data_IF_181854703358
#
_entry.id   IF_181854703358
#
_cell.length_a   1.000
_cell.length_b   1.000
_cell.length_c   1.000
_cell.angle_alpha   90.00
_cell.angle_beta   90.00
_cell.angle_gamma   90.00
#
_symmetry.space_group_name_H-M   'P 1'
#
loop_
_entity.id
_entity.type
_entity.pdbx_description
1 polymer ?
#
# COMPACT_ATOMS: atom_id res chain seq x y z
N UNK A 1 32.19 4.36 -5.04
CA UNK A 1 30.48 3.94 -5.12
C UNK A 1 30.75 3.98 -3.15
N UNK A 2 29.92 4.85 -3.01
CA UNK A 2 29.26 4.65 -1.88
C UNK A 2 28.75 3.91 -1.43
N UNK A 3 28.76 3.06 -0.40
CA UNK A 3 27.53 1.73 -0.02
C UNK A 3 26.81 2.57 0.73
N UNK A 4 25.87 1.93 0.31
CA UNK A 4 24.31 1.87 0.97
C UNK A 4 24.36 1.35 2.22
N UNK A 5 24.53 2.36 3.16
CA UNK A 5 24.63 1.75 4.76
C UNK A 5 23.16 1.72 5.03
N UNK A 6 22.06 2.60 4.63
CA UNK A 6 20.97 2.47 5.03
C UNK A 6 20.03 1.04 4.24
N UNK A 7 18.92 0.94 5.12
CA UNK A 7 18.37 -0.25 4.59
C UNK A 7 17.35 0.13 3.13
N UNK A 8 17.04 0.15 2.40
CA UNK A 8 15.71 0.73 1.22
C UNK A 8 14.38 -0.02 1.55
N UNK A 9 13.72 -0.25 2.91
CA UNK A 9 12.57 -0.75 3.16
C UNK A 9 13.00 -0.69 4.92
N UNK A 10 11.46 -0.03 5.49
CA UNK A 10 11.32 -0.21 7.02
C UNK A 10 11.16 -1.17 7.13
N UNK A 11 10.89 -2.45 7.04
CA UNK A 11 11.26 -3.81 7.84
C UNK A 11 12.72 -4.13 7.59
N UNK A 12 13.24 -4.17 6.86
CA UNK A 12 15.06 -4.33 6.73
C UNK A 12 15.55 -4.12 7.96
N UNK A 13 15.10 -2.67 8.23
CA UNK A 13 15.30 -2.66 10.02
C UNK A 13 15.69 -3.94 11.44
N UNK A 14 14.40 -4.42 11.09
CA UNK A 14 14.39 -5.77 11.97
C UNK A 14 13.49 -6.38 11.53
N UNK A 15 14.09 -7.88 10.54
CA UNK A 15 13.45 -8.70 10.16
C UNK A 15 12.64 -9.64 10.36
N UNK A 16 13.04 -9.57 12.26
CA UNK A 16 12.69 -10.56 13.29
C UNK A 16 10.77 -10.12 13.52
N UNK A 17 10.87 -8.47 14.10
CA UNK A 17 9.67 -7.83 14.26
C UNK A 17 8.77 -7.99 13.25
N UNK A 18 9.16 -7.50 11.54
CA UNK A 18 8.35 -7.78 10.52
C UNK A 18 8.15 -9.21 10.15
N UNK A 19 8.68 -10.38 10.09
CA UNK A 19 7.92 -11.86 10.41
C UNK A 19 6.88 -11.50 11.00
N UNK A 20 7.03 -11.18 12.61
CA UNK A 20 5.66 -11.37 13.71
C UNK A 20 4.84 -10.92 13.16
N UNK A 21 5.11 -9.37 12.48
CA UNK A 21 3.72 -9.01 11.97
C UNK A 21 3.00 -9.66 10.64
N UNK A 22 3.91 -10.32 9.96
CA UNK A 22 3.05 -11.02 8.66
C UNK A 22 2.34 -12.25 9.52
N UNK A 23 2.73 -13.40 10.48
CA UNK A 23 2.08 -14.33 10.82
C UNK A 23 1.28 -13.51 11.48
N UNK A 24 1.08 -12.54 12.02
CA UNK A 24 -0.34 -12.13 12.79
C UNK A 24 -1.68 -11.62 11.87
N UNK A 25 -0.87 -11.48 10.43
CA UNK A 25 -2.12 -10.60 9.74
C UNK A 25 -3.19 -12.17 9.29
N UNK A 26 -2.65 -13.33 8.64
CA UNK A 26 -3.83 -13.96 8.57
C UNK A 26 -4.64 -15.01 9.70
N UNK A 27 -3.81 -14.42 10.47
CA UNK A 27 -4.70 -14.90 12.25
C UNK A 27 -6.04 -13.80 12.31
N UNK A 28 -5.43 -12.78 11.96
CA UNK A 28 -6.48 -11.76 12.33
C UNK A 28 -7.86 -11.35 11.12
N UNK A 29 -7.78 -12.57 10.27
CA UNK A 29 -8.47 -12.41 9.03
C UNK A 29 -9.78 -13.52 9.44
N UNK A 30 -10.91 -12.86 10.06
CA UNK A 30 -12.16 -13.17 10.29
C UNK A 30 -13.12 -13.93 9.12
N UNK A 31 -13.20 -15.14 8.98
CA UNK A 31 -14.34 -15.50 7.84
C UNK A 31 -15.71 -16.11 8.31
N UNK A 32 -16.74 -15.44 7.99
CA UNK A 32 -18.18 -15.18 8.50
C UNK A 32 -18.37 -16.69 8.00
N UNK A 33 -19.18 -17.82 8.75
CA UNK A 33 -20.20 -18.38 8.06
C UNK A 33 -21.26 -18.22 6.87
N UNK A 34 -22.06 -17.17 7.45
CA UNK A 34 -22.95 -16.41 7.34
C UNK A 34 -23.41 -15.81 5.42
N UNK A 35 -21.92 -16.08 4.94
CA UNK A 35 -21.81 -15.41 3.27
C UNK A 35 -21.31 -13.74 3.32
N UNK A 36 -20.91 -13.39 4.26
CA UNK A 36 -20.36 -12.24 4.64
C UNK A 36 -18.58 -12.19 4.20
N UNK A 37 -18.26 -11.21 3.22
CA UNK A 37 -16.89 -11.19 3.17
C UNK A 37 -15.67 -11.30 3.97
N UNK A 38 -14.75 -12.40 4.22
CA UNK A 38 -13.78 -12.21 5.15
C UNK A 38 -13.35 -10.59 5.04
N UNK A 39 -13.12 -10.44 6.18
CA UNK A 39 -12.25 -9.32 6.64
C UNK A 39 -11.56 -9.22 7.65
N UNK A 40 -10.37 -8.24 8.34
CA UNK A 40 -9.50 -8.18 9.21
C UNK A 40 -10.47 -7.61 11.07
N UNK A 41 -10.54 -8.90 11.93
CA UNK A 41 -10.74 -8.62 12.77
C UNK A 41 -10.40 -6.59 13.86
N UNK A 42 -9.05 -6.57 13.43
CA UNK A 42 -8.32 -5.45 14.14
C UNK A 42 -7.28 -4.87 13.69
N UNK A 43 -6.53 -5.67 12.84
CA UNK A 43 -5.23 -4.63 11.62
C UNK A 43 -5.67 -3.86 10.77
N UNK A 44 -6.78 -3.67 10.27
CA UNK A 44 -7.23 -2.72 9.42
C UNK A 44 -7.14 -1.46 10.51
N UNK A 45 -7.10 -1.39 11.56
CA UNK A 45 -7.48 0.24 12.48
C UNK A 45 -5.42 0.62 12.66
N UNK A 46 -4.35 0.27 11.99
CA UNK A 46 -3.19 0.65 12.02
C UNK A 46 -3.03 1.22 10.91
N UNK A 47 -2.37 2.25 11.63
CA UNK A 47 -1.67 3.59 10.59
C UNK A 47 0.11 3.91 10.59
N UNK A 48 1.00 3.75 9.67
CA UNK A 48 2.14 4.44 9.86
C UNK A 48 2.45 5.66 8.99
N UNK A 49 3.21 6.96 10.10
CA UNK A 49 3.56 7.85 9.85
C UNK A 49 4.99 7.34 9.79
N UNK A 50 5.47 8.06 8.49
CA UNK A 50 7.04 8.27 9.12
C UNK A 50 7.84 9.09 9.74
N UNK A 51 8.83 8.76 10.46
CA UNK A 51 9.52 9.59 11.13
C UNK A 51 10.00 10.84 10.58
N UNK A 52 10.35 11.93 11.30
CA UNK A 52 10.50 13.73 10.78
C UNK A 52 12.53 13.23 10.20
N UNK A 53 12.31 13.97 9.35
CA UNK A 53 14.03 14.07 9.22
C UNK A 53 14.66 15.13 8.93
N UNK A 54 13.55 16.34 9.26
CA UNK A 54 14.36 17.88 9.26
C UNK A 54 15.28 18.20 10.57
N UNK A 55 15.08 17.47 11.45
CA UNK A 55 16.14 17.69 12.52
C UNK A 55 17.68 17.35 11.73
N UNK A 56 18.11 16.31 10.59
CA UNK A 56 19.03 15.87 10.03
C UNK A 56 19.48 17.36 9.19
N UNK A 57 20.76 17.15 8.70
CA UNK A 57 21.98 17.70 7.65
C UNK A 57 21.17 17.79 6.36
N UNK A 58 21.01 18.62 5.07
CA UNK A 58 20.61 18.44 4.14
C UNK A 58 21.34 17.06 3.58
N UNK A 59 22.62 16.92 3.30
CA UNK A 59 22.85 15.72 3.15
C UNK A 59 22.65 14.09 3.28
N UNK A 60 22.44 14.40 4.69
CA UNK A 60 22.00 12.85 5.19
C UNK A 60 20.72 12.65 5.31
N UNK A 61 19.63 13.76 4.92
CA UNK A 61 18.56 13.79 4.51
C UNK A 61 18.11 13.30 3.37
N UNK A 62 19.22 13.53 2.24
CA UNK A 62 18.64 12.88 0.93
C UNK A 62 19.29 11.62 0.88
N UNK A 63 20.01 11.07 1.93
CA UNK A 63 20.82 9.89 1.80
C UNK A 63 19.59 9.02 2.17
N UNK A 64 18.62 9.74 3.38
CA UNK A 64 17.19 8.91 4.04
C UNK A 64 16.07 8.75 3.11
N UNK A 65 16.15 10.06 2.12
CA UNK A 65 15.41 9.83 0.90
C UNK A 65 15.71 9.03 -0.12
N UNK A 66 17.09 8.91 -0.42
CA UNK A 66 17.17 7.99 -1.46
C UNK A 66 17.24 6.30 -1.06
N UNK A 67 17.08 6.48 0.05
CA UNK A 67 16.77 4.90 0.75
C UNK A 67 15.24 4.69 0.81
N UNK A 68 14.73 5.30 1.45
CA UNK A 68 13.08 4.73 1.55
C UNK A 68 12.13 5.49 0.71
N UNK A 69 12.42 6.51 -0.02
CA UNK A 69 11.12 7.37 -0.87
C UNK A 69 10.93 7.27 -2.31
N UNK A 70 10.55 6.56 -2.90
CA UNK A 70 10.14 6.25 -4.49
C UNK A 70 10.19 8.39 -5.21
N UNK A 71 11.49 8.46 -5.12
CA UNK A 71 11.38 9.68 -5.96
C UNK A 71 10.85 10.06 -7.01
N UNK A 72 10.87 9.29 -8.06
CA UNK A 72 10.01 8.98 -9.29
C UNK A 72 8.97 9.81 -8.93
N UNK A 73 8.32 8.68 -8.12
CA UNK A 73 6.46 9.00 -7.83
C UNK A 73 6.29 10.15 -7.08
N UNK A 74 6.91 10.57 -6.23
CA UNK A 74 6.86 11.57 -5.73
C UNK A 74 7.51 12.79 -6.63
N UNK A 75 7.56 13.28 -7.01
CA UNK A 75 8.19 14.03 -8.07
C UNK A 75 7.40 14.29 -9.05
N UNK A 76 6.41 13.08 -9.70
CA UNK A 76 5.65 13.31 -10.83
C UNK A 76 4.41 13.65 -10.08
N UNK A 77 4.31 13.23 -8.84
CA UNK A 77 2.97 13.70 -8.54
C UNK A 77 2.98 14.91 -7.94
N UNK A 78 3.34 16.05 -7.30
CA UNK A 78 4.34 16.85 -6.75
C UNK A 78 4.36 18.09 -7.75
N UNK A 79 4.69 17.80 -8.75
CA UNK A 79 4.63 18.22 -10.20
C UNK A 79 3.39 18.55 -11.09
N UNK A 80 2.65 17.34 -10.96
CA UNK A 80 1.33 17.50 -11.26
C UNK A 80 0.17 18.45 -10.48
N UNK A 81 0.70 18.57 -9.41
CA UNK A 81 -0.60 19.14 -8.23
C UNK A 81 -1.48 17.63 -7.69
N UNK A 82 -1.18 16.80 -8.02
CA UNK A 82 -2.03 15.80 -7.54
C UNK A 82 -1.28 15.26 -6.18
N UNK A 83 0.23 15.52 -5.53
CA UNK A 83 0.20 15.56 -3.94
C UNK A 83 1.06 16.96 -3.40
N UNK A 84 0.35 17.03 -2.58
CA UNK A 84 1.62 18.10 -1.48
C UNK A 84 0.92 19.35 -2.42
N UNK A 85 -0.09 19.46 -2.80
CA UNK A 85 -0.40 21.00 -3.61
C UNK A 85 -0.86 22.16 -2.29
N UNK A 86 -1.92 21.96 -1.29
CA UNK A 86 -2.03 21.96 -0.44
C UNK A 86 -1.27 22.63 0.55
N UNK A 87 -1.03 23.56 1.15
CA UNK A 87 -0.33 24.18 1.84
C UNK A 87 -0.72 24.14 3.85
N UNK A 88 -1.70 23.78 3.59
CA UNK A 88 -2.30 24.04 5.00
C UNK A 88 -2.48 22.48 5.62
N UNK A 89 -2.26 20.86 4.66
CA UNK A 89 -2.23 19.72 5.11
C UNK A 89 -0.77 19.72 5.48
N UNK A 90 -0.98 18.31 5.91
CA UNK A 90 0.67 17.83 6.53
C UNK A 90 1.30 17.37 5.02
N UNK A 91 2.26 17.65 4.77
CA UNK A 91 3.13 16.75 3.62
C UNK A 91 3.20 15.26 3.60
N UNK A 92 2.69 14.54 2.58
CA UNK A 92 2.68 13.00 2.40
C UNK A 92 4.11 12.54 1.51
N UNK A 93 4.41 11.13 1.59
CA UNK A 93 5.90 10.75 1.20
C UNK A 93 5.45 9.42 0.25
N UNK A 94 5.97 9.13 -0.53
CA UNK A 94 5.64 7.49 -0.76
C UNK A 94 6.98 7.18 -1.16
N UNK A 95 6.37 5.66 0.08
CA UNK A 95 7.65 4.73 0.12
C UNK A 95 7.89 3.64 -0.88
N UNK A 96 8.88 3.37 -0.88
CA UNK A 96 9.49 2.42 -2.31
C UNK A 96 8.73 1.19 -2.20
N UNK A 97 7.94 0.58 -2.93
CA UNK A 97 7.48 -0.30 -2.97
C UNK A 97 8.10 -1.38 -4.11
N UNK A 98 7.99 -3.04 -3.85
CA UNK A 98 7.87 -4.21 -4.72
C UNK A 98 7.47 -3.85 -6.10
N UNK A 99 7.81 -3.72 -7.23
CA UNK A 99 7.28 -4.06 -8.46
C UNK A 99 7.01 -5.49 -8.94
N UNK A 100 6.98 -6.15 -8.44
CA UNK A 100 6.61 -7.53 -9.00
C UNK A 100 5.24 -8.19 -9.16
N UNK A 101 4.00 -7.18 -9.52
CA UNK A 101 2.90 -7.50 -9.71
C UNK A 101 2.13 -7.48 -8.75
N UNK A 102 2.52 -7.24 -7.33
CA UNK A 102 1.55 -7.48 -6.28
C UNK A 102 1.67 -6.00 -4.89
N UNK A 103 2.29 -5.03 -6.09
CA UNK A 103 2.50 -3.79 -5.66
C UNK A 103 1.31 -2.77 -4.96
N UNK A 104 0.16 -3.38 -5.40
CA UNK A 104 -1.19 -2.60 -4.66
C UNK A 104 -1.64 -3.31 -3.08
N UNK A 105 -1.18 -4.63 -3.12
CA UNK A 105 -0.92 -5.48 -1.56
C UNK A 105 -0.24 -4.63 -0.64
N UNK A 106 1.42 -4.25 -1.28
CA UNK A 106 2.57 -4.30 -0.90
C UNK A 106 2.38 -2.95 -0.08
N UNK A 107 1.51 -1.70 -0.76
CA UNK A 107 1.11 -0.56 -0.61
C UNK A 107 0.68 -0.44 0.41
N UNK A 108 -0.53 -1.13 0.06
CA UNK A 108 -1.81 -1.21 1.67
C UNK A 108 -0.93 -1.76 2.55
N UNK A 109 -0.37 -3.10 2.29
CA UNK A 109 0.29 -3.72 3.93
C UNK A 109 1.21 -2.54 4.14
N UNK A 110 1.96 -2.05 3.70
CA UNK A 110 3.14 -0.87 4.75
C UNK A 110 2.24 0.23 4.57
N UNK A 111 1.04 0.62 4.38
CA UNK A 111 0.55 1.93 4.98
C UNK A 111 -0.01 1.81 6.62
N UNK A 112 -0.61 0.22 6.21
CA UNK A 112 -0.94 -0.24 7.41
C UNK A 112 -0.20 -0.53 8.64
N UNK A 113 0.89 -1.03 8.14
CA UNK A 113 1.76 -2.21 9.14
C UNK A 113 3.46 -1.86 9.10
N UNK A 114 3.55 -1.17 8.06
CA UNK A 114 5.45 -1.13 7.21
C UNK A 114 6.02 -2.23 7.18
N UNK A 115 4.99 -3.41 6.68
CA UNK A 115 5.51 -4.30 6.00
C UNK A 115 4.90 -4.52 4.48
N UNK A 116 5.38 -5.01 3.60
CA UNK A 116 5.06 -5.60 2.20
C UNK A 116 4.45 -7.40 2.70
N UNK A 117 2.88 -7.00 2.08
CA UNK A 117 2.43 -8.78 1.39
C UNK A 117 2.94 -9.52 0.81
N UNK A 118 4.54 -9.85 1.22
CA UNK A 118 5.68 -11.07 0.72
C UNK A 118 4.92 -12.50 1.07
N UNK A 119 4.20 -12.84 1.74
CA UNK A 119 3.75 -13.75 2.12
C UNK A 119 1.92 -14.07 1.42
N UNK A 120 1.66 -13.09 0.54
CA UNK A 120 0.73 -13.22 -0.38
C UNK A 120 -0.54 -13.28 0.44
N UNK A 121 -0.84 -12.67 1.75
CA UNK A 121 -2.09 -13.18 2.80
C UNK A 121 -3.19 -11.63 2.22
N UNK A 122 -3.08 -10.50 1.80
CA UNK A 122 -3.91 -9.39 1.06
C UNK A 122 -4.25 -10.09 -0.14
N UNK A 123 -3.70 -10.87 -1.23
CA UNK A 123 -3.21 -11.19 -2.08
C UNK A 123 -4.57 -12.45 -2.63
N UNK A 124 -4.45 -13.27 -1.59
CA UNK A 124 -4.80 -14.74 -1.54
C UNK A 124 -6.21 -13.74 -0.49
N UNK A 125 -6.54 -13.49 -0.21
CA UNK A 125 -7.74 -12.62 0.86
C UNK A 125 -8.68 -12.48 -0.75
N UNK A 126 -7.80 -11.54 -0.72
CA UNK A 126 -9.22 -11.17 -2.18
C UNK A 126 -9.49 -11.94 -3.29
N UNK A 127 -8.40 -12.75 -3.26
CA UNK A 127 -8.52 -13.91 -5.03
C UNK A 127 -9.23 -14.97 -4.04
N UNK A 128 -9.67 -15.51 -3.00
CA UNK A 128 -10.55 -16.10 -2.11
C UNK A 128 -11.88 -15.07 -2.29
N UNK A 129 -11.67 -14.73 -1.49
CA UNK A 129 -13.17 -13.32 -2.12
C UNK A 129 -13.61 -13.48 -3.67
N UNK A 130 -12.80 -13.32 -4.25
CA UNK A 130 -13.40 -13.23 -5.65
C UNK A 130 -14.00 -14.74 -6.34
N UNK A 131 -13.67 -15.54 -5.74
CA UNK A 131 -13.58 -17.29 -6.29
C UNK A 131 -14.00 -17.83 -4.98
N UNK A 132 -14.64 -17.52 -4.16
CA UNK A 132 -15.36 -18.58 -3.07
C UNK A 132 -16.66 -17.81 -2.38
N UNK A 133 -16.58 -16.18 -2.86
CA UNK A 133 -18.47 -15.76 -2.31
C UNK A 133 -19.05 -15.28 -3.33
N UNK A 134 -19.96 -14.86 -3.37
CA UNK A 134 -20.74 -14.39 -3.88
C UNK A 134 -20.35 -12.77 -4.37
N UNK A 135 -20.45 -12.59 -5.87
CA UNK A 135 -19.29 -11.37 -6.70
C UNK A 135 -20.87 -10.63 -7.42
N UNK A 136 -22.23 -11.05 -7.46
CA UNK A 136 -22.98 -10.26 -7.66
C UNK A 136 -23.18 -8.74 -7.99
N UNK A 137 -23.16 -8.27 -6.38
CA UNK A 137 -23.02 -6.97 -6.60
C UNK A 137 -21.53 -6.16 -7.00
N UNK A 138 -20.64 -7.03 -6.84
CA UNK A 138 -19.29 -6.40 -7.31
C UNK A 138 -19.19 -6.18 -8.94
N UNK A 139 -19.88 -7.35 -9.83
CA UNK A 139 -20.16 -7.76 -10.76
C UNK A 139 -21.04 -6.68 -11.25
N UNK A 140 -21.92 -6.28 -10.62
CA UNK A 140 -22.78 -5.12 -10.83
C UNK A 140 -22.34 -4.17 -11.48
N UNK A 141 -21.66 -3.58 -10.03
CA UNK A 141 -21.29 -1.91 -9.68
C UNK A 141 -19.86 -1.90 -10.85
N UNK A 142 -18.91 -2.79 -11.37
CA UNK A 142 -17.73 -2.90 -12.28
C UNK A 142 -18.82 -2.62 -13.44
N UNK A 143 -19.74 -3.23 -13.97
CA UNK A 143 -20.14 -3.21 -15.00
C UNK A 143 -21.15 -2.01 -15.42
N UNK A 144 -21.39 -1.07 -14.25
CA UNK A 144 -21.95 0.19 -14.11
C UNK A 144 -20.91 1.34 -14.65
N UNK A 145 -19.64 1.31 -13.83
CA UNK A 145 -18.61 1.67 -13.88
C UNK A 145 -17.98 1.82 -15.48
N UNK A 146 -17.70 0.38 -15.81
CA UNK A 146 -17.36 -0.09 -17.44
C UNK A 146 -17.95 0.91 -18.24
N UNK A 147 -19.60 0.84 -18.07
CA UNK A 147 -20.39 1.39 -19.46
C UNK A 147 -20.14 3.16 -19.94
N UNK A 148 -19.67 3.34 -17.94
CA UNK A 148 -19.74 5.40 -17.98
C UNK A 148 -17.82 5.64 -18.59
N UNK A 149 -17.41 4.65 -17.83
CA UNK A 149 -15.58 5.24 -18.14
C UNK A 149 -15.37 4.53 -20.21
N UNK A 150 -15.93 3.40 -20.24
CA UNK A 150 -15.73 3.04 -21.48
C UNK A 150 -16.25 3.37 -22.49
N UNK A 151 -17.39 4.74 -22.50
CA UNK A 151 -17.87 5.68 -23.55
C UNK A 151 -18.81 4.62 -24.66
N UNK A 152 -19.17 3.27 -23.95
CA UNK A 152 -19.82 2.02 -24.88
C UNK A 152 -21.35 2.76 -25.50
N UNK A 153 -21.77 4.26 -25.04
CA UNK A 153 -23.07 4.84 -25.94
C UNK A 153 -22.51 5.69 -26.84
N UNK A 154 -21.21 6.57 -27.41
CA UNK A 154 -20.81 6.92 -28.09
C UNK A 154 -20.64 6.41 -29.50
N UNK A 155 -21.24 5.29 -29.62
CA UNK A 155 -21.11 4.00 -30.78
C UNK A 155 -22.09 4.35 -31.79
N UNK A 156 -23.65 4.43 -31.28
CA UNK A 156 -24.72 4.31 -32.40
C UNK A 156 -25.05 6.08 -33.02
#
# INVERSE_FOLDING_TARGET
MAEQVLPQALYLSNMRKAVKIRERTPEDIFKPTNGIIHHFKTMHRYTLEMFRTCQFCPQFREIIQKALIDRNIQASLESQKKLNWCREVRKLVALKTNGDGNCLMHATSQYMWGVQDTDLVLRKALFSTLKETDTRNFKFRWQLESLKSQEFVSGL
#
